data_IF_329276244981
#
_entry.id   IF_329276244981
#
_cell.length_a   1.000
_cell.length_b   1.000
_cell.length_c   1.000
_cell.angle_alpha   90.00
_cell.angle_beta   90.00
_cell.angle_gamma   90.00
#
_symmetry.space_group_name_H-M   'P 1'
#
loop_
_entity.id
_entity.type
_entity.pdbx_description
1 polymer ?
#
# COMPACT_ATOMS: atom_id res chain seq x y z
N UNK A 1 -8.58 3.34 -6.95
CA UNK A 1 -7.86 4.68 -7.05
C UNK A 1 -6.58 4.98 -6.53
N UNK A 2 -6.27 5.52 -7.14
CA UNK A 2 -4.54 6.13 -6.81
C UNK A 2 -4.42 7.60 -6.18
N UNK A 3 -3.46 7.82 -5.34
CA UNK A 3 -3.28 9.36 -5.15
C UNK A 3 -2.06 9.81 -5.95
N UNK A 4 -1.99 10.63 -6.66
CA UNK A 4 -1.00 11.08 -7.85
C UNK A 4 -0.33 12.29 -6.92
N UNK A 5 0.98 12.27 -6.27
CA UNK A 5 1.03 13.62 -5.83
C UNK A 5 2.78 13.67 -6.63
N UNK A 6 2.23 14.82 -7.83
CA UNK A 6 3.72 14.94 -8.59
C UNK A 6 3.12 16.38 -9.20
N UNK A 7 3.82 17.10 -10.04
CA UNK A 7 4.29 17.81 -10.90
C UNK A 7 4.97 18.01 -11.87
N UNK A 8 4.88 19.04 -12.84
CA UNK A 8 5.87 19.09 -14.22
C UNK A 8 7.52 19.47 -13.69
N UNK A 9 7.44 19.71 -12.06
CA UNK A 9 9.06 20.08 -11.75
C UNK A 9 9.53 18.93 -11.05
N UNK A 10 8.67 17.78 -10.74
CA UNK A 10 8.77 16.75 -9.82
C UNK A 10 9.17 15.57 -10.67
N UNK A 11 10.00 14.64 -10.47
CA UNK A 11 11.03 13.88 -10.58
C UNK A 11 10.35 12.36 -9.98
N UNK A 12 9.71 12.55 -8.73
CA UNK A 12 9.20 11.91 -7.73
C UNK A 12 7.45 11.61 -8.19
N UNK A 13 7.17 10.57 -7.71
CA UNK A 13 5.50 10.29 -7.82
C UNK A 13 4.98 9.02 -6.40
N UNK A 14 3.99 9.49 -5.65
CA UNK A 14 3.53 8.59 -4.63
C UNK A 14 1.87 8.36 -5.64
N UNK A 15 1.93 7.14 -4.83
CA UNK A 15 0.65 6.12 -5.41
C UNK A 15 -0.10 5.43 -4.12
N UNK A 16 -1.04 5.97 -4.38
CA UNK A 16 -2.14 5.23 -2.99
C UNK A 16 -3.28 4.63 -3.63
N UNK A 17 -3.28 3.32 -3.27
CA UNK A 17 -4.90 2.56 -3.52
C UNK A 17 -5.17 1.53 -2.63
N UNK A 18 -6.16 1.22 -2.63
CA UNK A 18 -7.26 0.76 -1.58
C UNK A 18 -7.86 -0.86 -2.57
N UNK A 19 -7.55 -2.31 -1.81
CA UNK A 19 -7.81 -3.41 -2.14
C UNK A 19 -7.34 -3.68 -3.26
N UNK A 20 -8.39 -3.68 -4.39
CA UNK A 20 -7.26 -4.08 -5.86
C UNK A 20 -6.56 -2.75 -6.50
N UNK A 21 -6.84 -1.84 -6.14
CA UNK A 21 -6.26 -0.38 -6.35
C UNK A 21 -4.97 -0.58 -5.57
N UNK A 22 -4.86 -0.74 -4.28
CA UNK A 22 -3.76 -1.45 -3.64
C UNK A 22 -2.83 -2.11 -4.61
N UNK A 23 -3.27 -3.16 -4.87
CA UNK A 23 -2.33 -4.19 -5.75
C UNK A 23 -2.06 -3.52 -6.76
N UNK A 24 -2.62 -2.93 -7.62
CA UNK A 24 -2.27 -2.20 -9.08
C UNK A 24 -1.26 -0.78 -8.22
N UNK A 25 -0.90 -0.13 -6.79
CA UNK A 25 -0.14 0.59 -6.32
C UNK A 25 1.46 -0.30 -6.56
N UNK A 26 1.60 -1.54 -5.94
CA UNK A 26 2.43 -2.16 -5.80
C UNK A 26 2.94 -2.95 -7.22
N UNK A 27 1.96 -3.00 -8.30
CA UNK A 27 2.15 -2.94 -9.87
C UNK A 27 3.11 -2.62 -10.52
N UNK A 28 2.48 -0.82 -10.22
CA UNK A 28 3.18 0.33 -10.65
C UNK A 28 4.26 0.42 -10.23
N UNK A 29 4.46 0.34 -8.90
CA UNK A 29 5.85 0.35 -8.19
C UNK A 29 6.97 -0.74 -8.73
N UNK A 30 6.47 -1.60 -9.38
CA UNK A 30 7.25 -2.36 -9.58
C UNK A 30 7.65 -2.44 -11.06
N UNK A 31 6.52 -1.41 -11.82
CA UNK A 31 6.83 -1.70 -13.11
C UNK A 31 7.54 -0.30 -13.59
N UNK A 32 7.57 0.79 -12.86
CA UNK A 32 7.80 1.73 -13.38
C UNK A 32 9.09 2.33 -12.26
N UNK A 33 9.67 1.39 -11.50
CA UNK A 33 10.61 1.65 -10.88
C UNK A 33 11.02 3.09 -10.37
N UNK A 34 11.78 4.12 -10.48
CA UNK A 34 12.34 4.69 -9.76
C UNK A 34 11.42 6.36 -10.38
N UNK A 35 10.22 5.58 -11.03
CA UNK A 35 9.51 7.21 -11.72
C UNK A 35 8.59 6.56 -10.13
N UNK A 36 8.54 6.13 -9.09
CA UNK A 36 7.60 5.81 -8.07
C UNK A 36 8.15 6.15 -6.91
N UNK A 37 7.96 7.07 -5.99
CA UNK A 37 9.10 7.48 -5.07
C UNK A 37 8.21 6.73 -3.57
N UNK A 38 6.70 6.63 -3.60
CA UNK A 38 6.41 5.90 -2.80
C UNK A 38 5.47 5.46 -3.13
N UNK A 39 4.70 4.18 -2.58
CA UNK A 39 3.30 3.70 -2.56
C UNK A 39 3.08 3.08 -1.49
N UNK A 40 1.33 3.58 -1.02
CA UNK A 40 0.72 2.90 -0.07
C UNK A 40 -0.11 2.42 -0.36
N UNK A 41 -0.14 0.92 -0.45
CA UNK A 41 -1.34 -0.56 -0.52
C UNK A 41 -1.96 -0.03 0.53
N UNK A 42 -3.67 -0.41 0.66
CA UNK A 42 -4.53 -0.68 2.18
C UNK A 42 -4.90 -1.33 1.54
N UNK A 43 -4.76 -2.99 1.80
CA UNK A 43 -5.22 -4.20 2.33
C UNK A 43 -5.08 -4.39 0.51
N UNK A 44 -3.96 -4.53 -0.24
CA UNK A 44 -3.84 -4.66 -1.46
C UNK A 44 -4.03 -6.06 -1.77
N UNK A 45 -5.11 -6.48 -3.14
CA UNK A 45 -5.00 -7.64 -3.05
C UNK A 45 -5.35 -7.78 -4.87
N UNK A 46 -5.52 -9.07 -5.10
CA UNK A 46 -6.10 -9.48 -6.37
C UNK A 46 -5.30 -9.25 -7.50
N UNK A 47 -5.31 -9.63 -8.68
CA UNK A 47 -4.52 -10.31 -9.93
C UNK A 47 -3.35 -9.13 -10.36
N UNK A 48 -3.54 -7.48 -9.85
CA UNK A 48 -3.06 -6.62 -10.15
C UNK A 48 -1.59 -6.75 -8.84
N UNK A 49 -1.55 -7.48 -8.03
CA UNK A 49 -0.41 -7.79 -7.02
C UNK A 49 0.65 -8.11 -8.13
N UNK A 50 1.91 -8.18 -8.47
CA UNK A 50 3.06 -8.34 -9.00
C UNK A 50 3.61 -10.00 -8.27
N UNK A 51 4.09 -11.08 -9.34
CA UNK A 51 4.53 -11.98 -8.60
C UNK A 51 5.96 -11.98 -8.69
N UNK A 52 6.62 -10.98 -8.69
CA UNK A 52 8.08 -10.45 -8.47
C UNK A 52 8.42 -9.03 -8.60
N UNK A 53 9.10 -8.23 -7.42
CA UNK A 53 9.07 -7.76 -6.70
C UNK A 53 10.25 -6.34 -6.99
N UNK A 54 11.13 -7.45 -7.59
CA UNK A 54 12.41 -6.80 -8.38
C UNK A 54 13.00 -5.52 -8.83
N UNK A 55 11.75 -4.80 -9.90
CA UNK A 55 12.12 -3.65 -9.82
C UNK A 55 11.73 -2.43 -8.76
N UNK A 56 10.99 -2.74 -7.98
CA UNK A 56 10.41 -1.63 -7.14
C UNK A 56 11.57 -0.57 -6.15
N UNK A 57 11.65 0.54 -6.40
CA UNK A 57 12.43 1.61 -6.03
C UNK A 57 11.81 1.92 -4.95
N UNK A 58 10.81 2.17 -4.78
CA UNK A 58 9.66 3.14 -4.15
C UNK A 58 9.88 2.42 -2.71
N UNK A 59 9.50 3.53 -1.91
CA UNK A 59 9.35 3.19 -0.65
C UNK A 59 8.12 2.80 -0.22
N UNK A 60 7.77 1.70 0.47
CA UNK A 60 6.33 0.75 0.52
C UNK A 60 6.15 0.69 1.84
N UNK A 61 4.60 1.58 2.14
CA UNK A 61 3.96 1.04 3.29
C UNK A 61 2.62 0.77 3.19
N UNK A 62 2.33 -0.04 3.77
CA UNK A 62 0.79 -1.15 3.23
C UNK A 62 0.07 -0.97 5.07
N UNK A 63 -0.83 -1.12 4.32
CA UNK A 63 -1.72 -1.06 5.80
C UNK A 63 -2.86 -2.19 4.99
N UNK A 64 -2.96 -3.52 6.27
CA UNK A 64 -3.54 -4.64 6.14
C UNK A 64 -4.44 -4.70 7.39
N UNK A 65 -5.14 -5.41 7.24
CA UNK A 65 -6.23 -5.96 8.71
C UNK A 65 -6.13 -7.39 8.79
N UNK A 66 -6.16 -7.32 10.79
CA UNK A 66 -5.72 -8.66 11.04
C UNK A 66 -6.59 -10.15 11.19
N UNK A 67 -8.10 -9.21 10.57
CA UNK A 67 -9.00 -10.19 10.61
C UNK A 67 -9.30 -10.27 8.84
N UNK A 68 -8.51 -10.07 7.76
CA UNK A 68 -9.17 -9.82 6.42
C UNK A 68 -9.52 -11.26 5.98
N UNK A 69 -10.16 -11.59 5.16
CA UNK A 69 -10.77 -12.84 5.13
C UNK A 69 -9.86 -13.18 3.56
N UNK A 70 -9.31 -12.13 2.91
CA UNK A 70 -9.45 -12.11 1.76
C UNK A 70 -7.46 -12.13 1.74
N UNK A 71 -6.99 -11.36 2.74
CA UNK A 71 -5.25 -11.54 2.34
C UNK A 71 -5.02 -11.26 3.79
N UNK A 72 -4.48 -13.36 4.51
CA UNK A 72 -3.88 -12.94 6.05
C UNK A 72 -2.85 -12.13 6.35
N UNK A 73 -2.47 -11.87 7.44
CA UNK A 73 -1.15 -11.56 8.01
C UNK A 73 -0.29 -12.43 7.89
N UNK A 74 -0.60 -13.37 7.98
CA UNK A 74 0.50 -14.35 7.45
C UNK A 74 1.62 -14.08 5.77
N UNK A 75 0.46 -13.65 5.10
CA UNK A 75 0.38 -14.12 3.76
C UNK A 75 0.81 -12.11 3.80
N UNK A 76 0.28 -11.74 4.53
CA UNK A 76 1.03 -9.98 3.81
C UNK A 76 2.37 -10.04 4.90
N UNK A 77 2.64 -10.63 5.71
CA UNK A 77 4.39 -10.79 6.18
C UNK A 77 5.10 -11.25 5.19
N UNK A 78 4.36 -12.50 4.51
CA UNK A 78 5.58 -12.75 3.83
C UNK A 78 5.66 -12.11 2.47
N UNK A 79 4.85 -11.33 1.87
CA UNK A 79 4.49 -10.05 0.76
C UNK A 79 5.52 -9.33 1.58
N UNK A 80 5.71 -8.76 2.71
CA UNK A 80 6.44 -7.95 2.79
C UNK A 80 7.93 -8.19 3.16
N UNK A 81 7.90 -9.62 3.58
CA UNK A 81 9.89 -10.16 3.16
C UNK A 81 9.72 -10.16 1.81
N UNK A 82 9.12 -10.62 0.78
CA UNK A 82 9.76 -11.16 -0.48
C UNK A 82 10.19 -9.53 -1.05
N UNK A 83 8.98 -8.30 -0.89
CA UNK A 83 9.82 -7.16 -1.50
C UNK A 83 11.05 -6.36 -0.38
N UNK A 84 11.04 -6.93 0.90
CA UNK A 84 11.96 -6.65 0.90
C UNK A 84 12.89 -7.18 0.31
N UNK A 85 13.74 -8.47 0.30
CA UNK A 85 14.36 -9.53 -0.54
C UNK A 85 14.75 -9.18 -1.77
N UNK A 86 13.66 -9.08 -2.54
CA UNK A 86 13.97 -8.76 -4.11
C UNK A 86 14.08 -7.64 -4.70
N UNK A 87 14.00 -6.68 -3.35
CA UNK A 87 13.88 -5.60 -4.22
C UNK A 87 15.11 -4.59 -3.45
N UNK A 88 15.16 -5.26 -2.18
CA UNK A 88 16.19 -3.90 -1.19
C UNK A 88 15.21 -3.40 -0.47
N UNK A 89 13.87 -2.63 -1.25
CA UNK A 89 13.24 -1.20 -1.27
C UNK A 89 12.93 -1.09 0.43
N UNK A 90 12.75 0.40 0.95
CA UNK A 90 12.12 0.25 2.40
C UNK A 90 10.80 -0.14 2.38
N UNK A 91 10.76 -0.89 3.30
CA UNK A 91 9.26 -1.63 3.00
C UNK A 91 8.71 -1.59 4.73
N UNK A 92 7.60 -1.11 5.10
CA UNK A 92 7.11 -1.35 6.13
C UNK A 92 5.52 -1.64 6.38
N UNK A 93 4.87 -2.38 6.72
CA UNK A 93 3.64 -3.01 6.83
C UNK A 93 2.99 -3.05 8.15
N UNK A 94 1.83 -2.33 8.37
CA UNK A 94 1.06 -2.11 9.53
C UNK A 94 0.43 -2.66 9.68
N UNK A 95 -0.54 -3.41 11.29
CA UNK A 95 -1.40 -4.09 11.01
C UNK A 95 -2.67 -4.22 12.05
N UNK A 96 -4.00 -3.90 11.60
CA UNK A 96 -4.50 -3.35 12.13
C UNK A 96 -5.90 -4.17 12.71
N UNK A 97 -6.30 -4.25 14.02
CA UNK A 97 -7.60 -4.88 14.45
C UNK A 97 -8.25 -4.29 13.79
N UNK A 98 -8.60 -5.41 12.43
CA UNK A 98 -9.69 -4.44 11.30
C UNK A 98 -9.52 -5.93 10.41
N UNK A 99 -10.57 -6.11 9.15
CA UNK A 99 -11.48 -6.61 8.29
C UNK A 99 -10.68 -6.33 7.29
N UNK A 100 -11.30 -6.76 5.97
CA UNK A 100 -10.79 -6.12 4.95
C UNK A 100 -11.55 -4.82 4.90
N UNK A 101 -10.92 -3.83 3.56
CA UNK A 101 -11.83 -3.06 3.54
C UNK A 101 -12.16 -1.80 4.82
N UNK A 102 -11.28 -2.06 5.43
CA UNK A 102 -11.77 -1.32 7.32
C UNK A 102 -11.22 0.52 6.90
N UNK A 103 -11.43 0.87 5.53
CA UNK A 103 -11.19 2.34 5.34
C UNK A 103 -12.27 2.96 4.46
N UNK A 104 -13.37 2.34 4.14
CA UNK A 104 -14.37 2.69 3.40
C UNK A 104 -15.43 2.68 4.30
N UNK A 105 -15.92 3.95 4.56
CA UNK A 105 -16.96 4.60 5.47
C UNK A 105 -18.20 4.39 4.78
N UNK A 106 -18.25 4.02 2.98
CA UNK A 106 -19.12 3.46 2.74
C UNK A 106 -20.01 2.30 3.04
N UNK A 107 -18.74 1.42 3.77
CA UNK A 107 -19.23 0.02 4.79
C UNK A 107 -20.54 -0.89 4.31
N UNK A 108 -20.53 -1.24 3.42
CA UNK A 108 -21.48 -1.95 2.57
C UNK A 108 -21.60 -3.45 3.56
N UNK A 109 -20.16 -4.13 3.59
CA UNK A 109 -20.38 -5.18 4.91
C UNK A 109 -20.52 -4.99 5.81
N UNK A 110 -20.33 -3.73 6.91
CA UNK A 110 -20.18 -3.73 8.09
C UNK A 110 -18.54 -3.80 8.79
N UNK A 111 -17.19 -3.18 7.82
CA UNK A 111 -16.54 -3.44 7.60
C UNK A 111 -15.19 -2.34 8.26
N UNK A 112 -16.15 -1.13 8.74
CA UNK A 112 -15.53 0.41 8.48
C UNK A 112 -15.15 -0.09 10.27
N UNK A 113 -14.00 0.60 10.30
CA UNK A 113 -13.24 0.88 11.70
C UNK A 113 -12.90 1.86 11.85
N UNK A 114 -13.63 3.01 12.25
CA UNK A 114 -12.70 4.51 12.33
C UNK A 114 -11.07 5.21 12.75
N UNK A 115 -11.37 4.01 13.98
CA UNK A 115 -9.78 4.07 14.66
C UNK A 115 -8.83 3.91 13.61
N UNK A 116 -9.09 2.44 13.32
CA UNK A 116 -7.96 2.29 12.36
C UNK A 116 -8.17 2.99 10.84
N UNK A 117 -9.01 3.09 10.69
CA UNK A 117 -8.87 4.00 9.56
C UNK A 117 -8.07 5.36 9.29
N UNK A 118 -8.91 6.25 10.50
CA UNK A 118 -7.88 7.28 10.58
C UNK A 118 -6.64 7.14 11.22
N UNK A 119 -6.08 6.06 11.69
CA UNK A 119 -4.55 6.11 12.01
C UNK A 119 -3.84 5.25 10.62
N UNK A 120 -4.44 5.39 10.24
CA UNK A 120 -3.52 4.08 9.03
C UNK A 120 -3.62 5.77 8.06
N UNK A 121 -4.55 6.76 7.55
CA UNK A 121 -4.90 7.45 6.88
C UNK A 121 -3.35 8.36 7.47
N UNK A 122 -3.66 8.77 8.85
CA UNK A 122 -2.72 9.70 8.95
C UNK A 122 -0.72 9.12 9.01
N UNK A 123 -0.41 7.59 9.16
CA UNK A 123 0.74 7.13 8.57
C UNK A 123 0.80 7.11 7.17
N UNK A 124 0.06 6.87 6.18
CA UNK A 124 0.28 7.16 5.14
C UNK A 124 0.47 8.69 4.32
N UNK A 125 -0.59 9.95 5.08
CA UNK A 125 -0.27 10.96 4.21
C UNK A 125 1.14 11.38 4.83
N UNK A 126 1.85 11.08 6.45
CA UNK A 126 2.87 11.56 6.96
C UNK A 126 3.86 11.02 5.94
N UNK A 127 3.77 9.77 5.49
CA UNK A 127 4.50 8.71 4.52
C UNK A 127 4.81 9.53 3.57
N UNK A 128 3.75 9.42 2.95
CA UNK A 128 3.92 10.13 1.47
C UNK A 128 4.02 11.87 1.49
N UNK A 129 3.95 12.98 2.37
CA UNK A 129 5.10 13.94 2.81
C UNK A 129 6.72 13.82 2.76
N UNK A 130 6.64 12.50 3.27
CA UNK A 130 8.24 12.99 3.74
C UNK A 130 9.02 12.12 2.28
N UNK A 131 8.55 11.18 2.07
CA UNK A 131 8.96 10.29 0.77
C UNK A 131 8.99 11.11 -0.99
N UNK A 132 7.62 11.95 -1.13
CA UNK A 132 7.62 12.60 -2.06
C UNK A 132 7.77 13.74 -2.04
N UNK A 133 8.99 14.30 -3.19
CA UNK A 133 9.57 15.52 -3.51
C UNK A 133 8.85 16.31 -4.51
#
# INVERSE_FOLDING_TARGET
LGLRVSSVQYQDDGRLGFCMGGGFVLALAAQQGDKVSAAVPFYGVGQGVPGDFAGVKAAIQGHYGEQDSMFSVEDAKKQEQQIRDESGAEVEYFYYDAPHAFHNDDDPQGNYRPEAAALAWDRAVAFLKEKVR
#
